data_IF_783505648322
#
_entry.id   IF_783505648322
#
_cell.length_a   1.000
_cell.length_b   1.000
_cell.length_c   1.000
_cell.angle_alpha   90.00
_cell.angle_beta   90.00
_cell.angle_gamma   90.00
#
_symmetry.space_group_name_H-M   'P 1'
#
loop_
_entity.id
_entity.type
_entity.pdbx_description
1 polymer ?
#
# COMPACT_ATOMS: atom_id res chain seq x y z
N UNK A 1 -8.56 -40.79 -21.55
CA UNK A 1 -8.22 -40.22 -20.11
C UNK A 1 -7.56 -38.87 -20.81
N UNK A 2 -8.53 -38.24 -20.22
CA UNK A 2 -7.57 -36.58 -20.49
C UNK A 2 -6.92 -36.29 -19.25
N UNK A 3 -5.82 -35.89 -19.08
CA UNK A 3 -4.45 -35.18 -18.19
C UNK A 3 -5.61 -34.21 -18.26
N UNK A 4 -5.74 -34.17 -16.67
CA UNK A 4 -6.15 -32.87 -15.88
C UNK A 4 -5.21 -31.80 -15.55
N UNK A 5 -5.15 -30.51 -16.30
CA UNK A 5 -4.75 -29.10 -16.16
C UNK A 5 -4.88 -28.75 -15.13
N UNK A 6 -3.54 -29.63 -13.86
CA UNK A 6 -3.98 -29.19 -12.57
C UNK A 6 -2.31 -28.45 -12.13
N UNK A 7 -1.27 -27.91 -13.63
CA UNK A 7 0.06 -27.50 -13.27
C UNK A 7 -0.21 -25.87 -13.03
N UNK A 8 -1.06 -25.10 -13.11
CA UNK A 8 -1.15 -23.78 -14.07
C UNK A 8 -1.70 -22.65 -12.63
N UNK A 9 -2.61 -23.39 -11.83
CA UNK A 9 -3.27 -22.10 -10.79
C UNK A 9 -1.87 -21.60 -9.86
N UNK A 10 -0.72 -22.75 -9.35
CA UNK A 10 0.23 -22.35 -8.39
C UNK A 10 1.36 -21.70 -8.99
N UNK A 11 1.19 -21.46 -10.37
CA UNK A 11 2.39 -21.00 -11.55
C UNK A 11 2.19 -19.11 -10.94
N UNK A 12 3.75 -18.61 -11.02
CA UNK A 12 3.70 -17.53 -10.78
C UNK A 12 3.36 -16.55 -11.97
N UNK A 13 2.77 -17.03 -13.27
CA UNK A 13 2.15 -16.07 -14.07
C UNK A 13 0.19 -15.89 -13.89
N UNK A 14 0.33 -17.17 -13.40
CA UNK A 14 -1.20 -17.17 -12.82
C UNK A 14 -1.44 -16.40 -11.79
N UNK A 15 -0.78 -16.02 -10.40
CA UNK A 15 -0.62 -15.49 -9.63
C UNK A 15 -0.58 -13.83 -9.61
N UNK A 16 0.78 -13.82 -10.77
CA UNK A 16 0.64 -12.49 -11.71
C UNK A 16 -0.29 -11.77 -12.45
N UNK A 17 -1.26 -12.66 -12.58
CA UNK A 17 -2.48 -12.27 -13.67
C UNK A 17 -3.46 -12.09 -12.68
N UNK A 18 -3.49 -12.71 -11.80
CA UNK A 18 -4.54 -12.26 -10.52
C UNK A 18 -4.35 -11.21 -9.99
N UNK A 19 -3.15 -11.11 -9.30
CA UNK A 19 -3.26 -9.34 -8.94
C UNK A 19 -3.33 -8.53 -9.95
N UNK A 20 -2.94 -8.52 -11.11
CA UNK A 20 -3.26 -7.45 -12.57
C UNK A 20 -4.61 -7.43 -12.47
N UNK A 21 -5.65 -8.32 -11.76
CA UNK A 21 -7.09 -8.82 -11.99
C UNK A 21 -7.66 -7.94 -10.86
N UNK A 22 -6.63 -7.34 -9.70
CA UNK A 22 -7.41 -6.71 -8.82
C UNK A 22 -8.28 -5.56 -8.75
N UNK A 23 -9.36 -5.23 -7.79
CA UNK A 23 -10.25 -3.99 -8.28
C UNK A 23 -9.92 -3.18 -7.47
N UNK A 24 -9.37 -1.87 -8.07
CA UNK A 24 -8.98 -0.79 -6.78
C UNK A 24 -9.69 0.07 -7.52
N UNK A 25 -9.95 1.05 -6.26
CA UNK A 25 -11.09 2.46 -6.71
C UNK A 25 -10.69 3.54 -7.32
N UNK A 26 -11.60 4.01 -7.53
CA UNK A 26 -10.99 5.23 -8.75
C UNK A 26 -9.96 6.25 -8.18
N UNK A 27 -10.35 6.91 -6.61
CA UNK A 27 -9.12 6.99 -6.38
C UNK A 27 -7.58 7.26 -6.19
N UNK A 28 -7.92 5.49 -6.39
CA UNK A 28 -6.29 5.35 -7.00
C UNK A 28 -5.74 4.85 -8.13
N UNK A 29 -5.07 5.61 -8.78
CA UNK A 29 -4.01 5.13 -10.00
C UNK A 29 -3.06 4.25 -9.81
N UNK A 30 -3.05 2.76 -10.16
CA UNK A 30 -2.58 1.76 -9.97
C UNK A 30 -2.01 1.45 -11.44
N UNK A 31 -0.47 0.85 -11.48
CA UNK A 31 0.47 0.92 -12.29
C UNK A 31 1.36 -0.26 -12.50
N UNK A 32 1.49 -1.24 -13.25
CA UNK A 32 2.64 -2.01 -12.90
C UNK A 32 3.81 -1.48 -13.21
N UNK A 33 4.57 -1.45 -12.42
CA UNK A 33 5.87 -0.98 -12.46
C UNK A 33 7.56 -1.92 -12.74
N UNK A 34 8.68 -1.83 -12.68
CA UNK A 34 9.84 -2.69 -12.96
C UNK A 34 10.03 -3.01 -11.10
N UNK A 35 9.84 -4.32 -11.17
CA UNK A 35 9.98 -4.82 -9.98
C UNK A 35 11.77 -5.09 -9.32
N UNK A 36 12.08 -4.50 -8.04
CA UNK A 36 13.53 -4.30 -7.93
C UNK A 36 13.64 -6.04 -8.13
N UNK A 37 14.98 -5.36 -8.44
CA UNK A 37 16.22 -6.31 -9.01
C UNK A 37 16.63 -7.23 -7.76
N UNK A 38 17.07 -8.47 -8.07
CA UNK A 38 18.05 -8.98 -7.19
C UNK A 38 17.21 -9.27 -5.96
N UNK A 39 15.82 -9.33 -5.54
CA UNK A 39 14.90 -10.07 -4.37
C UNK A 39 14.41 -11.36 -4.57
N UNK A 40 14.15 -11.57 -6.24
CA UNK A 40 13.63 -12.99 -5.92
C UNK A 40 13.86 -13.58 -7.75
N UNK A 41 13.96 -14.99 -8.07
CA UNK A 41 13.97 -15.04 -9.37
C UNK A 41 12.81 -14.02 -10.35
N UNK A 42 11.40 -14.55 -9.40
CA UNK A 42 10.25 -14.02 -10.52
C UNK A 42 9.54 -13.09 -9.88
N UNK A 43 9.21 -11.94 -10.28
CA UNK A 43 8.28 -10.56 -9.28
C UNK A 43 8.08 -9.92 -9.98
N UNK A 44 6.32 -9.30 -9.45
CA UNK A 44 5.45 -8.46 -9.91
C UNK A 44 5.72 -7.55 -9.19
N UNK A 45 5.77 -5.93 -9.81
CA UNK A 45 5.81 -4.55 -8.84
C UNK A 45 4.47 -3.82 -9.46
N UNK A 46 3.37 -3.43 -8.48
CA UNK A 46 2.47 -2.45 -8.27
C UNK A 46 3.11 -1.16 -7.75
N UNK A 47 3.07 -0.08 -8.34
CA UNK A 47 2.57 1.53 -7.22
C UNK A 47 1.16 1.92 -7.81
N UNK A 48 0.70 2.46 -6.75
CA UNK A 48 -0.54 3.45 -6.60
C UNK A 48 0.15 4.25 -6.11
N UNK A 49 -0.95 5.45 -6.62
CA UNK A 49 -0.65 7.23 -5.78
C UNK A 49 -2.54 7.48 -5.87
N UNK A 50 -2.57 7.69 -4.69
CA UNK A 50 -3.82 8.50 -4.54
C UNK A 50 -4.39 10.03 -5.20
N UNK A 51 -5.26 10.11 -6.08
CA UNK A 51 -5.41 11.08 -7.13
C UNK A 51 -6.61 12.24 -6.30
N UNK A 52 -6.57 13.34 -6.07
CA UNK A 52 -7.43 14.39 -5.61
C UNK A 52 -7.16 15.45 -6.71
N UNK A 53 -8.76 15.81 -6.96
CA UNK A 53 -9.15 16.84 -7.62
C UNK A 53 -8.36 16.83 -9.10
N UNK A 54 -7.58 18.02 -9.60
CA UNK A 54 -6.93 17.93 -10.76
C UNK A 54 -5.39 17.35 -10.64
N UNK A 55 -5.34 16.95 -9.08
CA UNK A 55 -3.84 16.16 -9.23
C UNK A 55 -3.63 15.15 -9.78
N UNK A 56 -2.88 14.47 -10.75
CA UNK A 56 -2.55 13.25 -11.05
C UNK A 56 -0.96 12.55 -10.12
N UNK A 57 -1.17 11.23 -9.73
CA UNK A 57 -0.06 10.80 -9.73
C UNK A 57 1.12 11.04 -10.47
N UNK A 58 2.54 11.27 -10.18
CA UNK A 58 3.49 10.62 -10.69
C UNK A 58 3.48 9.25 -11.48
N UNK A 59 3.99 8.92 -12.76
CA UNK A 59 4.15 7.85 -13.37
C UNK A 59 4.70 6.82 -12.50
N UNK A 60 5.44 6.61 -11.77
CA UNK A 60 6.06 5.83 -10.71
C UNK A 60 5.03 5.91 -9.59
N UNK A 61 4.29 6.24 -9.45
CA UNK A 61 2.78 6.25 -8.39
C UNK A 61 2.92 6.93 -7.11
N UNK A 62 4.12 7.89 -7.29
CA UNK A 62 4.40 9.13 -6.38
C UNK A 62 2.88 10.18 -6.47
N UNK A 63 2.87 10.35 -5.16
CA UNK A 63 1.68 11.43 -4.91
C UNK A 63 2.00 12.05 -3.66
N UNK A 64 1.36 13.30 -3.18
CA UNK A 64 1.79 14.08 -2.06
C UNK A 64 0.72 13.87 -0.88
N UNK A 65 -0.69 12.90 -1.44
CA UNK A 65 -1.72 12.18 -0.79
C UNK A 65 -1.57 11.22 -0.54
N UNK A 66 -0.29 10.66 -0.89
CA UNK A 66 -0.21 9.08 -0.61
C UNK A 66 -0.01 8.16 -1.72
N UNK A 67 0.82 7.49 -1.46
CA UNK A 67 1.92 6.66 -2.49
C UNK A 67 1.97 4.86 -1.69
N UNK A 68 2.01 4.34 -2.37
CA UNK A 68 2.36 2.82 -1.95
C UNK A 68 3.00 1.83 -2.98
N UNK A 69 3.47 0.67 -2.84
CA UNK A 69 4.00 -0.29 -3.51
C UNK A 69 3.74 -1.51 -2.87
N UNK A 70 3.32 -2.37 -4.33
CA UNK A 70 2.97 -3.83 -3.56
C UNK A 70 3.86 -4.90 -4.55
N UNK A 71 4.55 -5.62 -4.19
CA UNK A 71 5.37 -6.41 -4.58
C UNK A 71 4.73 -8.10 -4.53
N UNK A 72 4.87 -9.08 -5.18
CA UNK A 72 4.79 -10.02 -5.37
C UNK A 72 5.95 -10.91 -6.17
N UNK A 73 6.88 -11.38 -4.78
CA UNK A 73 8.02 -12.47 -4.98
C UNK A 73 7.55 -13.43 -5.09
N UNK A 74 8.31 -14.73 -5.75
CA UNK A 74 8.45 -15.94 -5.95
C UNK A 74 9.76 -16.53 -6.32
N UNK A 75 9.85 -17.24 -5.06
CA UNK A 75 11.25 -17.92 -5.14
C UNK A 75 10.90 -19.42 -4.37
N UNK A 76 11.30 -20.70 -5.20
CA UNK A 76 10.98 -22.15 -4.97
C UNK A 76 12.50 -22.42 -4.08
N UNK A 77 13.47 -21.94 -3.86
CA UNK A 77 14.48 -21.73 -3.20
C UNK A 77 14.42 -20.71 -1.75
N UNK A 78 12.93 -20.23 -1.33
CA UNK A 78 13.07 -19.07 -0.31
C UNK A 78 13.52 -19.45 0.82
N UNK A 79 13.98 -18.38 1.96
CA UNK A 79 14.37 -18.73 3.05
C UNK A 79 13.57 -19.11 4.03
N UNK A 80 14.01 -20.04 4.71
CA UNK A 80 12.23 -20.49 5.95
C UNK A 80 11.58 -19.61 6.70
N UNK A 81 12.12 -18.43 6.52
CA UNK A 81 11.59 -16.99 7.13
C UNK A 81 10.52 -16.77 6.28
N UNK A 82 9.95 -16.84 5.13
CA UNK A 82 9.17 -16.83 4.04
C UNK A 82 8.00 -17.45 4.78
N UNK A 83 8.02 -19.39 5.07
CA UNK A 83 7.00 -19.86 5.38
C UNK A 83 6.82 -20.91 3.99
N UNK A 84 7.11 -19.93 2.70
CA UNK A 84 6.28 -20.53 1.72
C UNK A 84 6.98 -19.85 0.65
N UNK A 85 7.03 -20.56 -0.89
CA UNK A 85 7.66 -19.82 -2.02
C UNK A 85 7.24 -18.42 -2.54
N UNK A 86 6.01 -18.05 -2.05
CA UNK A 86 5.28 -16.94 -2.75
C UNK A 86 5.81 -15.76 -1.31
N UNK A 87 6.14 -14.37 -1.61
CA UNK A 87 6.29 -13.14 -0.25
C UNK A 87 5.21 -12.18 -0.86
N UNK A 88 4.57 -11.27 -0.40
CA UNK A 88 4.19 -9.82 -0.77
C UNK A 88 4.96 -9.44 0.25
N UNK A 89 5.19 -8.22 -0.49
CA UNK A 89 6.28 -6.97 0.40
C UNK A 89 4.69 -5.84 -0.02
N UNK A 90 4.93 -5.04 0.85
CA UNK A 90 4.13 -3.71 0.47
C UNK A 90 4.95 -2.23 1.22
N UNK A 91 4.46 -1.38 0.53
CA UNK A 91 4.73 -0.07 1.35
C UNK A 91 3.34 0.97 1.05
N UNK A 92 3.32 1.53 2.25
CA UNK A 92 2.13 2.52 2.20
C UNK A 92 2.60 3.83 2.44
N UNK A 93 2.75 5.08 1.94
CA UNK A 93 3.17 6.15 2.79
C UNK A 93 1.91 7.32 2.84
N UNK A 94 1.63 8.13 3.76
CA UNK A 94 0.13 9.49 3.58
C UNK A 94 0.86 10.53 4.45
N UNK A 95 0.87 11.46 4.30
CA UNK A 95 0.68 12.91 5.00
C UNK A 95 -0.31 12.40 6.75
N UNK A 96 0.30 13.31 7.17
CA UNK A 96 -0.89 13.29 8.37
C UNK A 96 -0.64 14.93 9.19
N UNK A 97 -2.07 14.75 9.39
CA UNK A 97 -2.45 15.85 10.36
C UNK A 97 -1.12 15.95 11.67
N UNK A 98 -0.75 16.88 12.26
CA UNK A 98 0.10 17.03 13.55
C UNK A 98 -0.22 16.78 14.72
N UNK A 99 -1.76 16.98 15.13
CA UNK A 99 -2.53 16.03 15.66
C UNK A 99 -2.65 14.78 16.27
N UNK A 100 -2.47 14.09 15.28
CA UNK A 100 -2.54 12.97 14.83
C UNK A 100 -1.27 11.96 14.86
N UNK A 101 -0.38 12.61 14.41
CA UNK A 101 1.12 12.48 14.29
C UNK A 101 1.83 11.98 15.94
N UNK A 102 0.82 13.15 16.36
CA UNK A 102 2.27 12.52 18.22
C UNK A 102 1.24 11.94 18.65
N UNK A 103 -0.24 11.41 18.43
CA UNK A 103 -0.78 10.15 18.90
C UNK A 103 0.36 9.28 19.20
N UNK A 104 1.01 8.65 20.38
CA UNK A 104 1.64 7.06 20.93
C UNK A 104 0.97 6.05 20.13
N UNK A 105 -0.22 6.28 19.67
CA UNK A 105 -0.79 5.10 19.28
C UNK A 105 -1.18 4.77 17.35
N UNK A 106 -0.63 5.73 16.90
CA UNK A 106 -1.29 5.78 15.77
C UNK A 106 -0.40 4.90 14.84
N UNK A 107 0.84 4.21 15.54
CA UNK A 107 1.55 3.51 14.63
C UNK A 107 0.66 1.77 14.61
N UNK A 108 0.61 1.36 15.80
CA UNK A 108 -0.03 0.29 16.10
C UNK A 108 -1.96 0.31 15.56
N UNK A 109 -2.13 1.48 15.59
CA UNK A 109 -3.82 2.06 14.24
C UNK A 109 -3.68 1.57 13.24
N UNK A 110 -2.05 2.15 12.51
CA UNK A 110 -1.67 1.75 11.27
C UNK A 110 -1.45 0.35 10.60
N UNK A 111 -0.89 -0.22 11.70
CA UNK A 111 -0.37 -1.52 11.95
C UNK A 111 -1.79 -2.78 11.54
N UNK A 112 -2.93 -2.12 12.60
CA UNK A 112 -4.35 -2.52 12.63
C UNK A 112 -5.30 -2.36 11.51
N UNK A 113 -4.84 -1.23 10.61
CA UNK A 113 -5.69 -1.38 9.11
C UNK A 113 -5.10 -2.24 8.25
N UNK A 114 -4.04 -2.78 8.40
CA UNK A 114 -3.24 -3.58 7.45
C UNK A 114 -3.86 -4.80 7.65
N UNK A 115 -4.26 -5.20 8.60
CA UNK A 115 -4.79 -6.78 9.27
C UNK A 115 -6.12 -6.74 9.02
N UNK A 116 -6.94 -5.50 9.10
CA UNK A 116 -8.60 -5.64 9.28
C UNK A 116 -8.47 -5.35 7.67
N UNK A 117 -7.83 -5.25 6.85
CA UNK A 117 -8.07 -4.68 5.20
C UNK A 117 -7.61 -6.39 4.86
N UNK A 118 -6.79 -6.98 5.10
CA UNK A 118 -6.36 -8.08 4.67
C UNK A 118 -7.72 -9.38 5.32
N UNK A 119 -7.92 -9.12 6.47
CA UNK A 119 -9.27 -10.50 7.01
C UNK A 119 -10.62 -9.72 6.28
N UNK A 120 -10.87 -8.16 6.18
CA UNK A 120 -12.26 -7.93 5.32
C UNK A 120 -11.91 -7.90 3.97
N UNK A 121 -11.16 -8.53 3.34
CA UNK A 121 -10.67 -8.85 1.66
C UNK A 121 -10.63 -10.30 1.80
N UNK A 122 -10.78 -11.16 2.89
CA UNK A 122 -10.39 -12.67 3.04
C UNK A 122 -8.64 -13.05 2.48
N UNK A 123 -7.87 -12.33 2.39
CA UNK A 123 -6.66 -12.25 2.26
C UNK A 123 -6.19 -13.26 2.87
N UNK A 124 -5.91 -14.43 3.08
CA UNK A 124 -5.13 -15.50 4.01
C UNK A 124 -3.63 -15.26 4.05
N UNK A 125 -2.94 -15.19 5.25
CA UNK A 125 -1.56 -15.02 5.38
C UNK A 125 -1.29 -15.61 6.09
N UNK A 126 0.11 -15.66 6.60
CA UNK A 126 1.21 -16.11 7.65
C UNK A 126 2.61 -15.41 7.48
N UNK A 127 2.92 -15.41 8.65
CA UNK A 127 4.82 -15.08 8.69
C UNK A 127 4.43 -13.69 8.34
N UNK A 128 3.22 -12.56 8.80
CA UNK A 128 3.18 -11.72 8.98
C UNK A 128 4.52 -10.79 9.72
N UNK A 129 5.10 -9.64 9.36
CA UNK A 129 6.09 -9.21 9.50
C UNK A 129 6.38 -7.45 9.22
N UNK A 130 6.51 -6.09 9.69
CA UNK A 130 6.71 -4.94 9.30
C UNK A 130 6.81 -4.18 10.18
N UNK A 131 6.57 -2.41 9.96
CA UNK A 131 7.23 -1.66 10.58
C UNK A 131 6.01 -0.21 10.00
N UNK A 132 5.64 0.27 10.94
CA UNK A 132 4.88 1.29 10.85
C UNK A 132 5.57 2.41 11.53
N UNK A 133 6.03 3.65 10.65
CA UNK A 133 6.99 4.59 10.76
C UNK A 133 6.46 5.80 10.80
N UNK A 134 6.32 6.80 12.14
CA UNK A 134 5.84 8.07 11.94
C UNK A 134 7.21 9.37 11.95
N UNK A 135 6.78 10.30 10.91
CA UNK A 135 8.22 11.01 10.86
C UNK A 135 7.17 12.46 11.34
N UNK A 136 7.81 13.14 12.11
CA UNK A 136 7.50 14.29 12.75
C UNK A 136 8.46 15.84 12.18
N UNK A 137 8.29 16.00 11.95
CA UNK A 137 9.05 17.74 10.85
C UNK A 137 8.78 18.96 11.40
N UNK A 138 9.49 19.74 12.57
CA UNK A 138 9.31 20.76 12.18
C UNK A 138 10.45 21.76 11.66
N UNK A 139 10.08 22.77 10.93
CA UNK A 139 10.37 23.89 9.87
C UNK A 139 11.09 25.04 11.24
N UNK A 140 12.69 24.89 10.45
CA UNK A 140 13.29 26.43 11.35
C UNK A 140 13.80 27.35 10.00
N UNK A 141 14.46 28.06 10.65
CA UNK A 141 14.88 28.95 9.11
C UNK A 141 13.88 29.72 8.33
N UNK A 142 14.47 29.11 6.89
CA UNK A 142 13.98 29.30 5.57
C UNK A 142 12.27 28.11 5.79
N UNK A 143 12.36 27.39 6.30
CA UNK A 143 11.59 26.36 6.48
C UNK A 143 10.63 26.87 7.57
N UNK A 144 10.61 27.40 8.43
CA UNK A 144 9.74 27.83 9.56
C UNK A 144 7.82 28.27 9.00
N UNK A 145 8.53 28.87 7.42
CA UNK A 145 7.30 29.27 6.84
C UNK A 145 6.06 27.84 6.45
N UNK A 146 6.50 26.80 6.19
CA UNK A 146 6.00 25.59 5.55
C UNK A 146 5.65 24.93 7.15
N UNK A 147 6.29 25.30 8.00
CA UNK A 147 5.12 24.75 9.56
C UNK A 147 5.86 23.58 10.05
N UNK A 148 5.60 22.69 10.68
CA UNK A 148 5.25 21.11 11.34
C UNK A 148 4.74 20.31 10.09
N UNK A 149 4.97 19.21 10.03
CA UNK A 149 4.73 18.06 8.95
C UNK A 149 4.67 16.83 9.43
N UNK A 150 3.73 15.89 9.55
CA UNK A 150 3.59 14.71 9.88
C UNK A 150 3.10 13.80 9.07
N UNK A 151 3.88 12.58 9.14
CA UNK A 151 3.51 11.65 7.85
C UNK A 151 4.05 10.05 8.69
N UNK A 152 2.67 9.20 7.93
CA UNK A 152 2.98 7.46 8.63
C UNK A 152 3.22 6.75 6.90
N UNK A 153 4.18 5.99 7.49
CA UNK A 153 4.57 5.09 6.46
C UNK A 153 4.50 3.30 7.02
N UNK A 154 4.10 2.33 6.06
CA UNK A 154 3.82 1.24 6.71
C UNK A 154 4.58 0.37 5.59
N UNK A 155 5.89 -0.63 6.11
CA UNK A 155 6.35 -1.44 5.40
C UNK A 155 6.55 -2.76 5.71
N UNK A 156 5.19 -3.75 4.94
CA UNK A 156 5.47 -5.00 5.78
C UNK A 156 5.38 -5.73 4.68
N UNK A 157 5.79 -7.11 4.88
CA UNK A 157 5.33 -8.27 3.93
C UNK A 157 4.85 -9.77 5.12
N UNK A 158 4.40 -10.27 3.79
CA UNK A 158 3.29 -11.81 4.64
C UNK A 158 2.99 -12.34 3.41
N UNK A 159 3.19 -13.65 4.18
CA UNK A 159 3.39 -14.81 2.85
C UNK A 159 1.64 -15.46 2.94
N UNK A 160 1.15 -15.25 1.44
CA UNK A 160 0.03 -15.62 0.87
C UNK A 160 -0.34 -17.14 1.08
N UNK A 161 -1.45 -18.22 2.06
CA UNK A 161 -1.72 -19.26 2.40
C UNK A 161 -1.94 -19.92 1.12
N UNK A 162 -2.91 -19.09 -0.02
CA UNK A 162 -3.81 -19.97 -1.25
C UNK A 162 -3.79 -18.78 -1.99
N UNK A 163 -4.53 -19.01 -3.33
CA UNK A 163 -4.32 -18.62 -4.57
C UNK A 163 -4.64 -17.09 -5.17
N UNK A 164 -5.82 -16.53 -3.81
CA UNK A 164 -6.21 -15.19 -4.44
C UNK A 164 -5.40 -14.03 -3.70
N UNK A 165 -4.28 -14.09 -4.71
CA UNK A 165 -3.73 -12.78 -5.13
C UNK A 165 -3.86 -11.47 -5.12
N UNK A 166 -5.28 -11.74 -5.62
CA UNK A 166 -6.32 -10.46 -6.33
C UNK A 166 -6.50 -10.14 -4.68
N UNK A 167 -6.99 -10.47 -3.39
CA UNK A 167 -7.73 -10.01 -2.55
C UNK A 167 -6.21 -9.19 -1.70
N UNK A 168 -5.24 -10.06 -1.70
CA UNK A 168 -4.04 -9.37 -1.27
C UNK A 168 -3.74 -7.69 -1.54
N UNK A 169 -4.08 -8.02 -3.54
CA UNK A 169 -3.58 -6.33 -3.56
C UNK A 169 -4.66 -5.62 -3.58
N UNK A 170 -6.22 -5.89 -3.24
CA UNK A 170 -7.08 -4.68 -3.03
C UNK A 170 -6.96 -4.79 -1.72
N UNK A 171 -6.33 -5.92 -0.45
CA UNK A 171 -5.90 -5.57 0.65
C UNK A 171 -5.10 -3.98 1.09
N UNK A 172 -4.00 -4.56 0.30
CA UNK A 172 -2.92 -3.44 0.17
C UNK A 172 -3.50 -1.49 -0.18
N UNK A 173 -4.51 -2.04 -1.11
CA UNK A 173 -5.18 -0.84 -1.58
C UNK A 173 -6.31 -0.06 -0.89
N UNK A 174 -6.51 -1.03 -0.01
CA UNK A 174 -7.34 -0.36 0.84
C UNK A 174 -6.47 0.17 2.12
N UNK A 175 -5.63 -0.09 2.74
CA UNK A 175 -4.87 0.09 3.16
C UNK A 175 -4.19 1.61 2.52
N UNK A 176 -3.54 2.03 2.12
CA UNK A 176 -2.81 2.87 1.07
C UNK A 176 -4.24 3.76 1.10
N UNK A 177 -5.40 3.92 0.79
CA UNK A 177 -7.02 4.64 1.11
C UNK A 177 -7.11 5.27 2.24
N UNK A 178 -6.75 4.51 3.52
CA UNK A 178 -6.90 4.58 4.80
C UNK A 178 -6.09 5.19 5.49
N UNK A 179 -4.96 5.04 5.51
CA UNK A 179 -3.21 5.95 5.45
C UNK A 179 -4.00 7.70 5.01
N UNK A 180 -4.46 7.69 3.45
CA UNK A 180 -5.16 8.43 2.87
C UNK A 180 -5.80 9.96 3.40
N UNK A 181 -6.60 9.07 4.30
CA UNK A 181 -8.13 9.31 4.87
C UNK A 181 -8.88 9.39 3.93
N UNK A 182 -9.19 8.27 3.29
CA UNK A 182 -10.12 8.26 2.47
C UNK A 182 -11.73 7.31 3.33
N UNK A 183 -12.44 7.34 3.09
CA UNK A 183 -13.34 6.80 4.16
C UNK A 183 -13.45 5.28 2.88
N UNK A 184 -13.70 4.22 4.04
CA UNK A 184 -13.99 2.41 3.89
C UNK A 184 -14.95 2.34 2.62
N UNK A 185 -15.73 3.19 2.33
CA UNK A 185 -16.87 3.13 1.06
C UNK A 185 -16.11 4.35 0.11
N UNK A 186 -16.31 3.69 -1.66
CA UNK A 186 -16.21 5.06 -2.58
C UNK A 186 -17.36 5.92 -2.47
N UNK A 187 -17.33 6.89 -2.75
CA UNK A 187 -17.95 7.64 -3.03
C UNK A 187 -18.81 8.44 -2.15
N UNK A 188 -18.12 8.06 -0.95
CA UNK A 188 -18.50 9.04 0.53
C UNK A 188 -17.54 10.24 0.96
N UNK A 189 -18.10 11.46 0.93
CA UNK A 189 -17.04 12.85 0.53
C UNK A 189 -16.77 12.75 2.76
N UNK A 190 -15.12 12.47 2.43
CA UNK A 190 -14.98 12.40 3.87
C UNK A 190 -14.56 14.01 3.84
N UNK A 191 -15.33 14.29 5.66
CA UNK A 191 -15.51 15.84 5.81
C UNK A 191 -14.42 16.54 5.89
N UNK A 192 -13.08 15.69 6.61
CA UNK A 192 -11.69 16.76 6.88
C UNK A 192 -11.05 17.15 6.17
N UNK A 193 -11.43 16.95 4.31
CA UNK A 193 -9.56 17.86 3.84
C UNK A 193 -9.87 18.91 3.20
N UNK A 194 -11.17 19.71 3.56
CA UNK A 194 -10.94 21.42 2.82
C UNK A 194 -10.57 22.06 3.75
N UNK A 195 -9.61 21.78 4.77
CA UNK A 195 -8.69 22.93 5.40
C UNK A 195 -7.21 23.17 4.89
N UNK A 196 -6.54 22.33 4.22
CA UNK A 196 -4.99 22.70 4.49
C UNK A 196 -4.79 23.27 3.08
N UNK A 197 -5.56 23.73 2.57
CA UNK A 197 -4.63 24.73 1.57
C UNK A 197 -5.41 26.26 1.25
N UNK A 198 -5.35 26.81 2.44
CA UNK A 198 -6.08 28.12 2.54
C UNK A 198 -5.40 29.26 3.43
N UNK A 199 -3.27 29.01 3.09
CA UNK A 199 -2.18 29.48 4.09
C UNK A 199 -1.68 30.22 2.73
N UNK A 200 -1.59 29.69 1.80
CA UNK A 200 -0.33 30.57 1.06
C UNK A 200 -0.37 30.60 -0.88
N UNK A 201 -1.41 31.67 -0.98
CA UNK A 201 -0.96 32.32 -2.41
C UNK A 201 -1.72 33.73 -1.95
N UNK A 202 -0.56 34.84 -2.12
CA UNK A 202 -0.60 36.22 -1.84
C UNK A 202 0.18 37.20 -1.65
N UNK A 203 1.11 37.58 -2.41
CA UNK A 203 1.92 38.57 -2.42
C UNK A 203 3.48 39.00 -1.40
#
# INVERSE_FOLDING_TARGET
>A
MTAAVIGDEASFEAAADRVRKAKFRSELQVREIPAPERIAPRSLALAAGVAQGSTHPADDGDSPYGAGRFILLHDPASAPEWGADFRIVCFAQAPLEIEIGIDPFIADVAWSWLVDALESRGARYEYASGTATKTLSTGFGTLAEQGDAAQIEIRASWTPVDHDFAAHAEAWSELLCLLAGLPHHEGIASLGSKRARRGGLGA
#
